data_IF_103357707362
#
_entry.id   IF_103357707362
#
_cell.length_a   1.000
_cell.length_b   1.000
_cell.length_c   1.000
_cell.angle_alpha   90.00
_cell.angle_beta   90.00
_cell.angle_gamma   90.00
#
_symmetry.space_group_name_H-M   'P 1'
#
loop_
_entity.id
_entity.type
_entity.pdbx_description
1 polymer ?
#
# COMPACT_ATOMS: atom_id res chain seq x y z
N UNK A 1 17.64 -3.01 -9.27
CA UNK A 1 19.04 -2.99 -9.54
C UNK A 1 19.84 -1.52 -9.86
N UNK A 2 18.67 -0.57 -9.65
CA UNK A 2 18.98 0.67 -10.22
C UNK A 2 20.18 1.47 -8.98
N UNK A 3 19.70 1.54 -7.68
CA UNK A 3 20.35 2.08 -6.33
C UNK A 3 20.93 1.29 -6.17
N UNK A 4 21.24 0.36 -5.61
CA UNK A 4 22.34 -0.27 -4.92
C UNK A 4 23.69 -0.71 -5.72
N UNK A 5 24.31 -0.60 -7.02
CA UNK A 5 25.44 0.00 -8.16
C UNK A 5 25.46 1.68 -7.32
N UNK A 6 24.79 2.48 -6.87
CA UNK A 6 25.16 3.90 -6.43
C UNK A 6 25.76 3.73 -5.73
N UNK A 7 25.80 2.95 -4.13
CA UNK A 7 26.39 3.17 -3.17
C UNK A 7 28.06 2.31 -3.60
N UNK A 8 28.28 1.28 -4.56
CA UNK A 8 29.65 1.02 -4.76
C UNK A 8 30.73 2.44 -5.68
N UNK A 9 29.72 2.84 -6.62
CA UNK A 9 30.66 3.97 -6.51
C UNK A 9 30.32 5.08 -6.44
N UNK A 10 29.34 5.41 -4.90
CA UNK A 10 29.81 6.20 -3.80
C UNK A 10 31.22 5.74 -3.11
N UNK A 11 31.23 4.99 -2.85
CA UNK A 11 32.72 4.12 -1.70
C UNK A 11 33.68 4.36 -3.16
N UNK A 12 33.62 4.22 -4.43
CA UNK A 12 34.24 4.33 -4.87
C UNK A 12 35.19 6.02 -5.28
N UNK A 13 34.46 6.44 -4.21
CA UNK A 13 34.32 8.27 -4.34
C UNK A 13 34.18 9.01 -5.46
N UNK A 14 32.77 8.44 -6.57
CA UNK A 14 32.03 9.20 -7.27
C UNK A 14 31.21 10.22 -6.35
N UNK A 15 31.60 11.44 -6.55
CA UNK A 15 31.05 12.79 -5.89
C UNK A 15 29.62 12.76 -6.75
N UNK A 16 28.65 13.35 -5.74
CA UNK A 16 27.17 13.65 -6.96
C UNK A 16 27.25 15.32 -7.44
N UNK A 17 26.27 15.12 -8.18
CA UNK A 17 26.38 16.31 -9.11
C UNK A 17 27.54 16.63 -10.02
N UNK A 18 28.18 15.50 -10.76
CA UNK A 18 29.52 15.64 -11.69
C UNK A 18 28.20 15.23 -12.90
N UNK A 19 28.34 15.80 -13.59
CA UNK A 19 28.29 15.70 -14.83
C UNK A 19 29.03 15.06 -15.50
N UNK A 20 30.18 14.62 -15.67
CA UNK A 20 30.96 14.09 -16.13
C UNK A 20 31.87 13.32 -15.60
N UNK A 21 32.18 12.12 -14.50
CA UNK A 21 32.48 11.35 -14.12
C UNK A 21 33.72 10.85 -14.55
N UNK A 22 34.21 10.87 -15.62
CA UNK A 22 35.53 10.67 -16.80
C UNK A 22 36.54 11.62 -16.69
N UNK A 23 36.20 12.62 -16.31
CA UNK A 23 37.03 13.66 -15.94
C UNK A 23 38.34 13.41 -14.83
N UNK A 24 37.62 12.46 -14.11
CA UNK A 24 38.69 12.14 -12.76
C UNK A 24 38.87 10.73 -13.47
N UNK A 25 40.77 10.67 -13.65
CA UNK A 25 41.20 9.30 -13.85
C UNK A 25 41.21 8.38 -13.21
N UNK A 26 40.78 8.58 -11.79
CA UNK A 26 40.44 7.54 -10.78
C UNK A 26 39.03 7.22 -11.01
N UNK A 27 38.20 7.83 -11.47
CA UNK A 27 36.64 7.41 -12.01
C UNK A 27 36.25 6.84 -13.16
N UNK A 28 37.62 6.58 -14.02
CA UNK A 28 37.20 6.20 -15.40
C UNK A 28 36.80 4.67 -15.01
N UNK A 29 37.32 4.01 -14.12
CA UNK A 29 36.93 2.41 -14.28
C UNK A 29 35.36 1.95 -13.86
N UNK A 30 34.71 3.01 -13.18
CA UNK A 30 33.62 2.64 -12.61
C UNK A 30 32.65 3.05 -13.85
N UNK A 31 32.75 3.68 -15.13
CA UNK A 31 32.18 4.38 -15.82
C UNK A 31 31.41 2.56 -16.72
N UNK A 32 31.76 1.31 -16.74
CA UNK A 32 30.67 0.34 -16.68
C UNK A 32 30.12 0.28 -15.91
N UNK A 33 29.87 0.71 -14.62
CA UNK A 33 29.28 0.96 -13.52
C UNK A 33 27.69 1.68 -13.91
N UNK A 34 28.02 2.72 -14.52
CA UNK A 34 27.37 4.06 -14.41
C UNK A 34 26.11 3.86 -15.72
N UNK A 35 27.26 2.84 -16.54
CA UNK A 35 26.58 2.41 -17.96
C UNK A 35 24.97 1.24 -17.24
N UNK A 36 25.44 0.67 -16.98
CA UNK A 36 24.97 -0.51 -16.53
C UNK A 36 23.45 0.06 -15.04
N UNK A 37 23.91 1.01 -14.29
CA UNK A 37 22.66 1.48 -13.94
C UNK A 37 21.75 2.72 -14.62
N UNK A 38 22.36 3.00 -15.92
CA UNK A 38 21.38 4.09 -16.96
C UNK A 38 20.50 3.14 -17.37
N UNK A 39 20.65 1.70 -17.99
CA UNK A 39 19.68 0.66 -18.34
C UNK A 39 19.03 0.02 -17.31
N UNK A 40 19.49 -0.37 -15.86
CA UNK A 40 18.52 -0.20 -15.01
C UNK A 40 17.66 0.83 -14.48
N UNK A 41 17.67 2.24 -14.79
CA UNK A 41 16.98 3.17 -14.50
C UNK A 41 15.93 2.80 -16.23
N UNK A 42 16.06 2.74 -17.25
CA UNK A 42 14.91 2.80 -17.88
C UNK A 42 13.91 1.61 -18.06
N UNK A 43 15.17 0.49 -17.61
CA UNK A 43 13.86 -0.64 -17.36
C UNK A 43 13.35 -0.67 -16.18
N UNK A 44 13.48 0.29 -15.11
CA UNK A 44 12.54 0.71 -14.12
C UNK A 44 11.36 1.84 -14.59
N UNK A 45 11.61 2.48 -15.62
CA UNK A 45 10.80 3.34 -16.54
C UNK A 45 9.72 2.66 -16.98
N UNK A 46 10.46 1.23 -17.94
CA UNK A 46 9.72 0.65 -18.83
C UNK A 46 8.70 -0.11 -17.61
N UNK A 47 8.99 -0.98 -16.55
CA UNK A 47 8.30 -1.26 -15.52
C UNK A 47 6.78 -0.25 -15.01
N UNK A 48 7.10 1.40 -14.93
CA UNK A 48 6.70 2.13 -14.76
C UNK A 48 5.13 2.93 -15.41
N UNK A 49 5.44 2.71 -16.82
CA UNK A 49 4.58 2.50 -17.76
C UNK A 49 3.55 1.03 -17.70
N UNK A 50 4.02 -0.20 -17.63
CA UNK A 50 3.49 -1.07 -17.54
C UNK A 50 2.31 -1.02 -16.43
N UNK A 51 2.60 -0.48 -15.18
CA UNK A 51 2.00 0.09 -13.99
C UNK A 51 0.33 0.86 -14.42
N UNK A 52 1.32 1.93 -15.15
CA UNK A 52 0.46 2.91 -16.07
C UNK A 52 -0.72 2.56 -16.70
N UNK A 53 -0.21 1.25 -17.53
CA UNK A 53 -1.32 0.81 -18.40
C UNK A 53 -2.19 0.02 -17.65
N UNK A 54 -2.04 -0.70 -16.78
CA UNK A 54 -2.55 -1.60 -15.97
C UNK A 54 -3.67 -0.88 -15.19
N UNK A 55 -2.76 0.04 -14.60
CA UNK A 55 -3.70 1.31 -13.65
C UNK A 55 -5.30 1.63 -14.44
N UNK A 56 -4.53 2.17 -15.84
CA UNK A 56 -5.11 3.00 -16.77
C UNK A 56 -6.60 1.84 -16.83
N UNK A 57 -6.28 0.25 -17.60
CA UNK A 57 -7.20 -0.47 -17.60
C UNK A 57 -8.35 -0.82 -16.72
N UNK A 58 -7.68 -1.02 -15.61
CA UNK A 58 -8.35 -1.58 -14.35
C UNK A 58 -9.62 -0.25 -13.99
N UNK A 59 -8.93 0.71 -14.25
CA UNK A 59 -10.24 1.69 -13.98
C UNK A 59 -11.05 1.75 -14.83
N UNK A 60 -10.68 1.59 -15.58
CA UNK A 60 -11.96 1.62 -17.23
C UNK A 60 -12.67 0.32 -17.45
N UNK A 61 -12.01 -1.05 -17.07
CA UNK A 61 -12.28 -2.28 -17.69
C UNK A 61 -12.35 -2.95 -16.42
N UNK A 62 -11.67 -2.76 -15.41
CA UNK A 62 -11.75 -3.35 -14.16
C UNK A 62 -13.19 -4.24 -13.60
N UNK A 63 -13.07 -5.44 -13.22
CA UNK A 63 -14.14 -5.92 -12.42
C UNK A 63 -14.98 -5.12 -11.04
N UNK A 64 -16.10 -4.86 -10.65
CA UNK A 64 -16.22 -4.39 -9.30
C UNK A 64 -15.71 -5.36 -8.52
N UNK A 65 -14.99 -4.61 -7.58
CA UNK A 65 -14.38 -5.11 -6.51
C UNK A 65 -15.31 -5.59 -5.18
N UNK A 66 -15.57 -6.78 -5.11
CA UNK A 66 -16.48 -6.77 -3.87
C UNK A 66 -16.11 -6.33 -2.68
N UNK A 67 -16.58 -5.39 -1.38
CA UNK A 67 -16.96 -5.00 -0.42
C UNK A 67 -15.90 -5.74 0.63
N UNK A 68 -14.79 -6.04 0.92
CA UNK A 68 -13.83 -6.71 1.38
C UNK A 68 -12.76 -7.97 0.67
N UNK A 69 -12.18 -7.54 -0.30
CA UNK A 69 -11.70 -8.31 -1.10
C UNK A 69 -10.21 -9.30 -0.52
N UNK A 70 -9.99 -8.68 0.46
CA UNK A 70 -8.66 -8.83 1.16
C UNK A 70 -9.21 -9.75 3.00
N UNK A 71 -10.35 -9.37 3.34
CA UNK A 71 -10.70 -10.34 4.53
C UNK A 71 -10.16 -9.71 5.62
N UNK A 72 -10.21 -7.98 5.68
CA UNK A 72 -9.26 -7.72 6.31
C UNK A 72 -10.53 -7.49 7.85
N UNK A 73 -10.04 -6.81 8.74
CA UNK A 73 -10.81 -6.72 9.53
C UNK A 73 -11.66 -5.26 10.24
N UNK A 74 -10.21 -4.68 9.48
CA UNK A 74 -10.76 -3.01 9.34
C UNK A 74 -12.22 -2.49 9.35
N UNK A 75 -12.52 -1.48 10.15
CA UNK A 75 -13.95 -1.09 10.08
C UNK A 75 -14.08 -0.19 9.06
N UNK A 76 -13.17 -0.16 8.14
CA UNK A 76 -13.17 0.67 6.35
C UNK A 76 -13.89 -0.23 5.19
N UNK A 77 -13.60 -1.81 5.57
CA UNK A 77 -14.71 -2.67 5.08
C UNK A 77 -15.71 -2.80 5.64
N UNK A 78 -16.45 -2.16 6.52
CA UNK A 78 -17.99 -2.16 6.57
C UNK A 78 -18.73 -1.01 6.19
N UNK A 79 -18.22 -0.39 5.25
CA UNK A 79 -18.57 1.18 5.00
C UNK A 79 -18.93 0.47 3.06
N UNK A 80 -19.91 1.33 2.62
CA UNK A 80 -20.10 0.94 1.24
C UNK A 80 -19.79 1.76 -0.04
N UNK A 81 -19.04 1.12 -0.86
CA UNK A 81 -18.42 1.50 -2.11
C UNK A 81 -19.22 2.45 -3.02
N UNK A 82 -18.86 3.30 -3.75
CA UNK A 82 -18.18 4.36 -3.09
C UNK A 82 -18.50 5.13 -1.89
N UNK A 83 -17.68 5.31 -0.45
CA UNK A 83 -18.08 5.86 0.55
C UNK A 83 -18.44 7.14 0.59
N UNK A 84 -19.99 7.22 1.43
CA UNK A 84 -20.76 8.38 1.35
C UNK A 84 -20.10 9.23 2.29
N UNK A 85 -20.29 10.54 1.99
CA UNK A 85 -19.99 12.07 3.03
C UNK A 85 -20.13 12.11 4.13
N UNK A 86 -19.33 11.57 5.44
CA UNK A 86 -19.27 11.24 6.26
C UNK A 86 -18.97 10.13 6.92
N UNK A 87 -18.46 9.30 6.22
CA UNK A 87 -18.05 7.67 6.02
C UNK A 87 -19.57 7.02 6.30
N UNK A 88 -20.03 6.96 7.83
CA UNK A 88 -21.21 5.85 8.48
C UNK A 88 -21.82 7.35 8.76
N UNK A 89 -23.69 7.08 8.21
CA UNK A 89 -25.11 7.33 8.53
C UNK A 89 -24.68 7.28 10.05
N UNK A 90 -24.10 6.73 11.11
CA UNK A 90 -24.43 6.40 12.15
C UNK A 90 -23.27 5.90 13.26
N UNK A 91 -22.38 6.55 14.16
CA UNK A 91 -21.39 5.86 14.73
C UNK A 91 -21.30 4.21 14.96
N UNK A 92 -20.93 3.77 13.87
CA UNK A 92 -20.59 2.23 14.29
C UNK A 92 -20.02 1.37 15.47
N UNK A 93 -20.51 0.50 15.24
CA UNK A 93 -20.08 -0.13 16.62
C UNK A 93 -19.13 -1.20 16.63
N UNK A 94 -18.09 -1.07 17.44
CA UNK A 94 -16.36 -2.21 17.44
C UNK A 94 -17.12 -2.89 18.62
N UNK A 95 -17.08 -4.22 18.21
CA UNK A 95 -17.26 -5.17 19.28
C UNK A 95 -16.13 -6.06 19.81
N UNK A 96 -14.72 -5.71 18.76
CA UNK A 96 -13.45 -6.69 18.73
C UNK A 96 -12.70 -5.53 18.61
N UNK A 97 -11.44 -6.29 18.54
CA UNK A 97 -9.68 -5.60 17.75
C UNK A 97 -9.60 -5.77 16.66
N UNK A 98 -8.39 -5.06 16.09
CA UNK A 98 -8.43 -5.14 14.92
C UNK A 98 -7.61 -6.14 14.22
N UNK A 99 -6.84 -6.83 15.11
CA UNK A 99 -6.07 -8.17 14.86
C UNK A 99 -6.50 -9.31 15.43
N UNK A 100 -8.08 -9.83 15.21
CA UNK A 100 -8.86 -10.98 15.56
C UNK A 100 -8.74 -11.85 14.22
N UNK A 101 -7.33 -11.97 13.79
CA UNK A 101 -7.45 -13.33 12.73
C UNK A 101 -7.26 -14.34 13.86
N UNK A 102 -7.99 -15.47 12.81
CA UNK A 102 -7.95 -17.78 13.34
C UNK A 102 -8.63 -17.42 14.87
N UNK A 103 -9.53 -16.07 15.03
CA UNK A 103 -10.05 -16.78 16.50
C UNK A 103 -10.96 -17.85 16.55
N UNK A 104 -10.96 -18.65 17.64
CA UNK A 104 -11.92 -19.35 18.02
C UNK A 104 -13.31 -19.40 17.40
N UNK A 105 -13.77 -18.44 17.37
CA UNK A 105 -14.94 -17.38 17.21
C UNK A 105 -15.30 -17.48 15.69
N UNK A 106 -14.60 -17.15 14.75
CA UNK A 106 -14.74 -17.23 13.49
C UNK A 106 -14.84 -18.29 13.02
N UNK A 107 -14.95 -19.83 13.36
CA UNK A 107 -15.21 -21.05 12.92
C UNK A 107 -14.28 -21.30 11.80
N UNK A 108 -14.91 -20.87 11.13
CA UNK A 108 -14.19 -21.75 9.44
C UNK A 108 -13.01 -20.47 8.97
N UNK A 109 -13.64 -19.44 8.80
CA UNK A 109 -13.04 -18.47 8.36
C UNK A 109 -12.16 -17.70 9.40
N UNK A 110 -10.60 -17.37 8.49
CA UNK A 110 -9.66 -16.94 9.34
C UNK A 110 -9.55 -15.45 9.78
N UNK A 111 -11.16 -14.88 9.70
CA UNK A 111 -10.84 -13.29 10.00
C UNK A 111 -12.60 -13.10 10.12
N UNK A 112 -12.23 -12.17 11.41
CA UNK A 112 -13.48 -11.73 12.12
C UNK A 112 -13.66 -10.49 12.14
N UNK A 113 -14.32 -9.22 11.31
CA UNK A 113 -14.63 -8.03 10.88
C UNK A 113 -14.99 -7.37 12.21
N UNK A 114 -14.47 -6.65 12.57
CA UNK A 114 -15.29 -5.51 13.82
C UNK A 114 -16.04 -5.38 14.18
N UNK A 115 -17.01 -5.09 12.64
CA UNK A 115 -18.22 -4.25 12.51
C UNK A 115 -19.12 -6.17 12.89
N UNK A 116 -19.02 -7.41 12.95
CA UNK A 116 -19.60 -8.29 12.96
C UNK A 116 -20.09 -8.27 14.60
N UNK A 117 -21.10 -8.68 14.65
CA UNK A 117 -22.22 -8.67 15.75
C UNK A 117 -21.80 -10.77 15.81
N UNK A 118 -21.46 -11.22 16.76
CA UNK A 118 -21.48 -12.60 17.38
C UNK A 118 -22.62 -12.69 18.73
N UNK A 119 -23.59 -13.42 18.46
CA UNK A 119 -24.55 -14.10 19.79
C UNK A 119 -23.16 -13.99 21.06
N UNK A 120 -22.19 -13.92 21.13
CA UNK A 120 -21.21 -13.83 22.22
C UNK A 120 -21.24 -12.79 22.88
N UNK A 121 -20.96 -11.60 21.98
CA UNK A 121 -20.59 -10.16 22.31
C UNK A 121 -22.03 -9.21 22.64
N UNK A 122 -21.10 -8.62 23.81
CA UNK A 122 -22.48 -7.76 24.63
C UNK A 122 -22.49 -6.39 23.70
N UNK A 123 -23.60 -6.11 24.80
CA UNK A 123 -24.40 -5.28 23.34
C UNK A 123 -23.60 -3.43 23.24
N UNK A 124 -23.06 -3.11 22.23
CA UNK A 124 -22.19 -2.27 22.70
C UNK A 124 -22.68 -0.58 23.77
N UNK A 125 -22.40 0.15 24.10
CA UNK A 125 -22.35 0.84 25.01
C UNK A 125 -22.84 2.02 24.02
N UNK A 126 -24.20 2.23 24.33
CA UNK A 126 -24.74 3.31 23.40
C UNK A 126 -23.90 5.03 23.31
N UNK A 127 -23.43 5.64 21.48
CA UNK A 127 -22.54 6.35 22.23
C UNK A 127 -23.44 7.76 22.66
N UNK A 128 -22.93 8.51 22.89
CA UNK A 128 -23.61 9.74 23.02
C UNK A 128 -23.75 10.53 22.06
N UNK A 129 -25.24 11.04 22.25
CA UNK A 129 -26.42 11.90 21.47
C UNK A 129 -25.04 12.67 20.70
N UNK A 130 -25.08 12.79 19.30
CA UNK A 130 -24.28 14.12 18.42
C UNK A 130 -24.45 15.41 18.87
N UNK A 131 -23.26 16.25 19.60
CA UNK A 131 -23.61 17.38 20.19
C UNK A 131 -24.20 18.50 19.26
N UNK A 132 -25.60 18.45 19.42
CA UNK A 132 -26.62 19.49 18.21
C UNK A 132 -25.46 20.38 17.95
N UNK A 133 -26.05 20.19 16.23
CA UNK A 133 -25.79 21.41 15.20
C UNK A 133 -27.36 22.16 14.92
#
# INVERSE_FOLDING_TARGET
MTFFPMHIIGMGGQMRRIYDPTIYTFLKPQQPLNVFISYSAFALFAVQILFAFNFLWSLKFGKKAPQNPWDDNGMEWSLPNPAPHGNWERTPNVYRGPYEFSAPEAGEKDFLPQYLKLPTDRDPVPAPLPAGH
#
